data_IF_248767463534
#
_entry.id   IF_248767463534
#
_cell.length_a   1.000
_cell.length_b   1.000
_cell.length_c   1.000
_cell.angle_alpha   90.00
_cell.angle_beta   90.00
_cell.angle_gamma   90.00
#
_symmetry.space_group_name_H-M   'P 1'
#
loop_
_entity.id
_entity.type
_entity.pdbx_description
1 polymer ?
#
# COMPACT_ATOMS: atom_id res chain seq x y z
N UNK A 1 -3.05 4.25 -14.84
CA UNK A 1 -3.31 4.06 -13.72
C UNK A 1 -3.99 2.01 -13.82
N UNK A 2 -3.82 0.84 -12.54
CA UNK A 2 -4.54 -0.29 -13.13
C UNK A 2 -5.49 -0.22 -12.87
N UNK A 3 -6.71 -1.43 -13.03
CA UNK A 3 -8.03 -1.67 -13.44
C UNK A 3 -8.26 -2.49 -11.83
N UNK A 4 -9.04 -2.62 -10.95
CA UNK A 4 -8.84 -3.98 -9.66
C UNK A 4 -10.48 -4.52 -9.80
N UNK A 5 -10.46 -5.81 -9.57
CA UNK A 5 -11.78 -6.84 -10.06
C UNK A 5 -11.98 -7.29 -8.76
N UNK A 6 -12.47 -7.94 -8.08
CA UNK A 6 -12.93 -9.05 -7.09
C UNK A 6 -14.24 -9.30 -7.68
N UNK A 7 -14.24 -10.62 -7.44
CA UNK A 7 -14.86 -11.91 -8.19
C UNK A 7 -15.25 -13.09 -7.10
N UNK A 8 -16.59 -13.03 -6.34
CA UNK A 8 -16.64 -13.50 -5.60
C UNK A 8 -15.64 -13.98 -4.17
N UNK A 9 -14.84 -13.05 -3.86
CA UNK A 9 -13.61 -12.65 -2.73
C UNK A 9 -14.17 -13.21 -1.51
N UNK A 10 -13.89 -13.71 -0.48
CA UNK A 10 -13.92 -14.45 0.40
C UNK A 10 -12.53 -14.72 1.04
N UNK A 11 -12.88 -14.24 2.17
CA UNK A 11 -11.60 -14.49 3.26
C UNK A 11 -12.26 -15.43 4.71
N UNK A 12 -11.65 -16.33 4.99
CA UNK A 12 -11.74 -17.16 6.24
C UNK A 12 -10.84 -17.20 7.26
N UNK A 13 -10.70 -17.60 8.44
CA UNK A 13 -9.68 -18.01 9.12
C UNK A 13 -10.18 -19.41 10.16
N UNK A 14 -9.68 -20.35 9.74
CA UNK A 14 -10.47 -21.60 10.22
C UNK A 14 -12.06 -21.60 9.51
N UNK A 15 -12.93 -21.64 10.69
CA UNK A 15 -14.19 -21.67 10.33
C UNK A 15 -14.57 -20.20 10.05
N UNK A 16 -14.35 -18.96 10.71
CA UNK A 16 -15.09 -18.05 10.73
C UNK A 16 -14.68 -17.40 9.80
N UNK A 17 -15.90 -17.09 8.91
CA UNK A 17 -15.39 -16.50 7.62
C UNK A 17 -16.20 -15.11 7.99
N UNK A 18 -14.71 -13.55 7.55
CA UNK A 18 -14.50 -12.51 7.68
C UNK A 18 -15.46 -11.55 6.73
N UNK A 19 -15.50 -12.00 5.63
CA UNK A 19 -16.03 -11.51 4.43
C UNK A 19 -16.26 -12.45 3.38
N UNK A 20 -17.35 -12.30 2.46
CA UNK A 20 -17.80 -13.30 1.98
C UNK A 20 -18.64 -12.48 0.49
N UNK A 21 -17.70 -13.65 -0.25
CA UNK A 21 -19.21 -13.16 -2.09
C UNK A 21 -18.62 -11.82 -1.80
N UNK A 22 -17.66 -11.25 -2.02
CA UNK A 22 -17.45 -9.81 -2.14
C UNK A 22 -16.95 -9.44 -3.99
N UNK A 23 -17.62 -8.52 -4.67
CA UNK A 23 -17.77 -8.46 -5.94
C UNK A 23 -17.41 -6.92 -5.96
N UNK A 24 -16.47 -6.54 -6.80
CA UNK A 24 -15.98 -5.02 -6.91
C UNK A 24 -15.39 -5.44 -8.16
N UNK A 25 -15.22 -3.85 -9.13
CA UNK A 25 -14.80 -3.59 -9.95
C UNK A 25 -14.39 -2.05 -9.84
N UNK A 26 -12.94 -1.74 -9.91
CA UNK A 26 -12.63 -0.87 -10.09
C UNK A 26 -12.30 -0.15 -11.30
N UNK A 27 -12.50 0.89 -11.77
CA UNK A 27 -12.39 1.08 -12.89
C UNK A 27 -10.80 2.17 -13.25
N UNK A 28 -9.55 1.96 -14.55
CA UNK A 28 -8.73 3.13 -14.36
C UNK A 28 -9.18 3.91 -13.82
N UNK A 29 -8.42 4.82 -12.94
CA UNK A 29 -8.71 6.43 -12.85
C UNK A 29 -9.31 6.32 -11.27
N UNK A 30 -10.42 5.53 -11.23
CA UNK A 30 -11.10 6.25 -9.92
C UNK A 30 -10.94 5.85 -8.81
N UNK A 31 -11.19 6.64 -7.77
CA UNK A 31 -11.08 6.80 -6.37
C UNK A 31 -12.25 6.37 -5.73
N UNK A 32 -11.91 4.90 -4.77
CA UNK A 32 -12.82 4.18 -4.05
C UNK A 32 -12.41 4.33 -2.64
N UNK A 33 -13.59 4.30 -2.25
CA UNK A 33 -13.62 4.69 -0.69
C UNK A 33 -14.41 3.41 0.06
N UNK A 34 -13.56 2.79 0.76
CA UNK A 34 -14.72 1.66 1.77
C UNK A 34 -14.96 2.42 3.07
N UNK A 35 -16.39 2.41 3.14
CA UNK A 35 -17.17 2.60 4.47
C UNK A 35 -17.90 1.59 5.10
N UNK A 36 -17.66 1.52 6.55
CA UNK A 36 -18.04 0.97 7.35
C UNK A 36 -17.81 1.00 8.75
N UNK A 37 -18.47 -0.02 9.84
CA UNK A 37 -17.98 -0.24 11.05
C UNK A 37 -16.62 -0.17 11.42
N UNK A 38 -15.94 -0.54 12.58
CA UNK A 38 -14.69 -1.26 12.88
C UNK A 38 -15.11 -2.22 13.06
N UNK A 39 -13.82 -3.60 11.93
CA UNK A 39 -13.99 -4.38 12.34
C UNK A 39 -14.67 -5.48 11.44
N UNK A 40 -15.21 -4.82 10.38
CA UNK A 40 -16.30 -4.83 9.36
C UNK A 40 -15.06 -5.49 8.10
N UNK A 41 -13.67 -5.64 8.12
CA UNK A 41 -13.09 -6.21 7.21
C UNK A 41 -12.44 -5.53 6.17
N UNK A 42 -12.62 -3.81 6.04
CA UNK A 42 -12.03 -2.80 4.63
C UNK A 42 -10.35 -3.26 4.93
N UNK A 43 -9.73 -3.60 6.22
CA UNK A 43 -8.47 -3.23 6.26
C UNK A 43 -7.80 -5.20 5.61
N UNK A 44 -8.91 -5.60 6.04
CA UNK A 44 -8.35 -7.24 5.56
C UNK A 44 -8.35 -7.34 3.86
N UNK A 45 -9.64 -6.28 3.35
CA UNK A 45 -9.87 -6.14 2.28
C UNK A 45 -8.84 -5.60 1.50
N UNK A 46 -8.23 -4.64 1.86
CA UNK A 46 -6.94 -3.78 1.43
C UNK A 46 -5.77 -4.75 1.27
N UNK A 47 -5.36 -5.40 2.68
CA UNK A 47 -4.30 -6.48 2.80
C UNK A 47 -4.47 -7.41 1.73
N UNK A 48 -5.79 -8.03 1.28
CA UNK A 48 -5.98 -8.68 0.24
C UNK A 48 -5.36 -8.43 -1.03
N UNK A 49 -5.97 -7.11 -1.40
CA UNK A 49 -5.50 -6.36 -2.73
C UNK A 49 -4.25 -6.42 -3.19
N UNK A 50 -3.43 -5.86 -1.55
CA UNK A 50 -2.37 -5.61 -1.87
C UNK A 50 -1.18 -6.86 -1.62
N UNK A 51 -1.99 -8.48 -1.56
CA UNK A 51 -1.37 -9.52 -1.46
C UNK A 51 -0.32 -9.70 0.12
N UNK A 52 -1.12 -8.59 0.71
CA UNK A 52 0.06 -9.00 2.56
C UNK A 52 -1.55 -9.84 3.46
N UNK A 53 -2.06 -10.65 2.43
CA UNK A 53 -3.28 -11.44 3.05
C UNK A 53 -3.78 -12.13 2.03
N UNK A 54 -3.79 -13.73 2.54
CA UNK A 54 -4.30 -14.33 1.25
C UNK A 54 -5.64 -14.45 1.26
N UNK A 55 -6.77 -14.64 0.09
CA UNK A 55 -7.60 -15.42 -0.01
C UNK A 55 -8.38 -16.20 0.04
N UNK A 56 -9.02 -16.50 0.91
CA UNK A 56 -9.36 -17.94 0.91
C UNK A 56 -10.54 -18.88 -0.20
N UNK A 57 -11.15 -17.71 -1.40
CA UNK A 57 -11.89 -18.21 -2.17
C UNK A 57 -12.31 -16.93 -3.23
N UNK A 58 -12.66 -17.13 -4.62
CA UNK A 58 -13.22 -16.10 -5.83
C UNK A 58 -11.21 -15.82 -6.12
N UNK A 59 -11.59 -14.68 -7.33
CA UNK A 59 -10.66 -14.07 -7.80
C UNK A 59 -10.49 -12.86 -7.70
N UNK A 60 -9.00 -12.33 -7.19
CA UNK A 60 -8.92 -10.79 -7.40
C UNK A 60 -7.91 -10.42 -8.94
N UNK A 61 -8.44 -9.54 -9.78
CA UNK A 61 -7.79 -9.55 -10.72
C UNK A 61 -7.53 -8.20 -10.64
N UNK A 62 -5.86 -7.61 -11.23
CA UNK A 62 -5.28 -6.56 -11.55
C UNK A 62 -5.10 -6.34 -12.99
N UNK A 63 -5.77 -5.57 -13.80
CA UNK A 63 -5.49 -5.15 -14.99
C UNK A 63 -5.39 -6.59 -16.24
N UNK A 64 -6.92 -7.32 -15.49
CA UNK A 64 -7.33 -8.31 -16.10
C UNK A 64 -6.31 -9.58 -15.44
N UNK A 65 -5.66 -9.40 -15.13
CA UNK A 65 -4.50 -10.86 -14.38
C UNK A 65 -4.81 -11.08 -13.03
N UNK A 66 -4.89 -12.25 -12.71
CA UNK A 66 -5.48 -12.97 -11.62
C UNK A 66 -3.95 -12.66 -10.87
N UNK A 67 -4.20 -12.39 -9.73
CA UNK A 67 -3.60 -12.34 -8.30
C UNK A 67 -3.50 -12.74 -7.03
N UNK A 68 -4.41 -14.13 -7.16
CA UNK A 68 -4.74 -14.68 -6.34
C UNK A 68 -2.82 -15.28 -5.47
N UNK A 69 -2.12 -15.38 -5.95
CA UNK A 69 -1.00 -16.39 -6.00
C UNK A 69 0.28 -15.65 -6.28
N UNK A 70 0.40 -14.10 -6.78
CA UNK A 70 1.19 -12.96 -6.97
C UNK A 70 1.62 -12.50 -4.97
N UNK A 71 2.82 -12.54 -5.21
CA UNK A 71 3.41 -11.76 -4.16
C UNK A 71 3.17 -10.66 -4.45
N UNK A 72 3.28 -9.79 -2.51
CA UNK A 72 2.59 -8.04 -2.88
C UNK A 72 3.68 -7.03 -3.61
N UNK A 73 5.02 -7.81 -3.30
CA UNK A 73 6.07 -7.10 -3.98
C UNK A 73 6.36 -7.12 -5.60
N UNK A 74 5.63 -8.22 -6.65
CA UNK A 74 5.19 -8.83 -7.48
C UNK A 74 3.98 -7.66 -8.02
N UNK A 75 3.06 -7.18 -7.30
CA UNK A 75 2.14 -6.44 -8.02
C UNK A 75 2.04 -5.19 -8.29
N UNK A 76 2.96 -4.47 -8.06
CA UNK A 76 2.99 -3.12 -8.50
C UNK A 76 2.61 -2.16 -7.66
N UNK A 77 1.97 -2.36 -7.25
CA UNK A 77 0.90 -1.42 -6.19
C UNK A 77 2.43 -0.91 -4.90
N UNK A 78 1.52 0.39 -4.40
CA UNK A 78 2.25 0.49 -3.10
C UNK A 78 0.52 0.64 -2.42
N UNK A 79 1.28 0.64 -1.13
CA UNK A 79 0.12 0.69 0.06
C UNK A 79 0.52 1.49 1.85
N UNK A 80 -0.10 2.35 2.04
CA UNK A 80 0.07 3.21 3.34
C UNK A 80 -0.80 2.84 4.38
N UNK A 81 0.16 2.36 5.38
CA UNK A 81 -0.17 1.81 6.37
C UNK A 81 -1.08 2.83 7.22
N UNK A 82 -1.93 2.33 8.23
CA UNK A 82 -2.87 3.54 9.02
C UNK A 82 -1.48 3.87 10.46
N UNK A 83 -0.51 2.95 10.68
CA UNK A 83 0.54 3.47 11.07
C UNK A 83 2.33 3.67 10.81
N UNK A 84 1.95 4.47 9.45
CA UNK A 84 2.70 4.78 8.25
C UNK A 84 3.61 4.04 8.17
N UNK A 85 3.71 2.72 8.50
CA UNK A 85 5.14 1.84 8.81
C UNK A 85 6.16 2.35 8.44
N UNK A 86 6.65 3.52 8.95
CA UNK A 86 7.95 3.97 8.91
C UNK A 86 9.49 3.54 9.11
N UNK A 87 10.23 2.97 8.91
CA UNK A 87 11.36 2.63 9.47
C UNK A 87 11.80 3.39 10.06
N UNK A 88 12.31 3.09 11.64
CA UNK A 88 12.25 3.89 12.88
C UNK A 88 13.85 4.28 13.06
N UNK A 89 14.69 3.72 12.58
CA UNK A 89 16.03 3.69 12.36
C UNK A 89 16.86 4.64 11.19
N UNK A 90 16.24 4.74 10.47
CA UNK A 90 16.29 5.10 8.86
C UNK A 90 15.49 7.19 8.95
N UNK A 91 16.51 7.96 8.76
CA UNK A 91 16.17 9.09 8.44
C UNK A 91 14.90 9.49 7.64
N UNK A 92 14.29 10.65 7.52
CA UNK A 92 12.99 10.42 6.61
C UNK A 92 13.44 10.69 4.86
N UNK A 93 14.95 11.12 4.68
CA UNK A 93 15.67 10.95 3.32
C UNK A 93 15.77 9.33 2.73
N UNK A 94 16.14 8.84 3.79
CA UNK A 94 16.25 7.30 3.85
C UNK A 94 15.01 6.59 3.38
N UNK A 95 14.22 6.81 4.39
CA UNK A 95 13.13 6.14 4.40
C UNK A 95 12.14 6.75 2.85
N UNK A 96 11.92 7.76 2.88
CA UNK A 96 11.49 8.57 1.21
C UNK A 96 12.31 7.58 -0.18
N UNK A 97 13.83 7.07 0.10
CA UNK A 97 14.86 6.55 -1.13
C UNK A 97 14.61 5.22 -1.00
N UNK A 98 14.24 4.45 0.03
CA UNK A 98 14.12 3.04 0.22
C UNK A 98 13.19 2.20 -1.29
N UNK A 99 12.27 2.58 -1.35
CA UNK A 99 11.88 1.83 -2.28
C UNK A 99 12.40 2.17 -3.71
N UNK A 100 12.96 3.63 -3.87
CA UNK A 100 14.06 3.76 -5.23
C UNK A 100 15.03 3.35 -5.08
N UNK A 101 15.42 2.63 -4.23
CA UNK A 101 16.60 2.04 -3.99
C UNK A 101 16.28 0.40 -4.68
N UNK A 102 15.80 -0.15 -3.70
CA UNK A 102 15.37 -1.73 -4.10
C UNK A 102 14.72 -1.72 -5.47
N UNK A 103 14.40 -0.71 -6.34
CA UNK A 103 13.98 -0.49 -8.26
C UNK A 103 14.92 -0.57 -8.74
N UNK A 104 16.48 -0.51 -7.89
CA UNK A 104 18.15 -0.35 -9.03
C UNK A 104 17.98 1.08 -9.40
N UNK A 105 17.08 2.05 -8.92
CA UNK A 105 17.50 3.54 -9.29
C UNK A 105 18.51 4.48 -9.06
N UNK A 106 19.45 5.01 -10.10
CA UNK A 106 20.49 5.30 -9.44
C UNK A 106 20.77 6.29 -8.84
N UNK A 107 21.79 6.48 -7.83
CA UNK A 107 21.66 7.44 -6.44
C UNK A 107 21.73 9.00 -6.71
N UNK A 108 21.94 9.59 -8.12
CA UNK A 108 21.50 11.05 -8.48
C UNK A 108 20.15 11.22 -8.75
N UNK A 109 19.61 10.36 -9.26
CA UNK A 109 17.82 10.34 -9.72
C UNK A 109 17.54 9.70 -8.40
N UNK A 110 17.35 9.29 -7.23
CA UNK A 110 17.23 9.34 -5.97
C UNK A 110 17.21 10.08 -5.21
N UNK A 111 18.32 11.19 -5.16
CA UNK A 111 18.52 12.61 -4.94
C UNK A 111 17.96 13.75 -5.19
N UNK A 112 17.58 13.67 -6.60
CA UNK A 112 16.44 14.36 -7.20
C UNK A 112 15.22 14.46 -7.18
N UNK A 113 14.48 13.12 -7.14
CA UNK A 113 12.98 12.43 -6.24
C UNK A 113 12.79 12.79 -5.23
N UNK A 114 14.10 12.51 -4.25
CA UNK A 114 13.56 12.64 -3.15
C UNK A 114 13.59 14.31 -2.64
N UNK A 115 14.58 15.33 -3.03
CA UNK A 115 14.68 16.67 -2.85
C UNK A 115 13.19 17.40 -3.69
N UNK A 116 12.69 17.09 -4.68
CA UNK A 116 11.05 17.40 -5.42
C UNK A 116 9.97 16.69 -4.29
N UNK A 117 9.69 15.43 -3.90
CA UNK A 117 8.95 15.15 -3.36
C UNK A 117 8.86 16.04 -1.81
N UNK A 118 10.08 16.03 -0.93
CA UNK A 118 10.29 16.80 0.16
C UNK A 118 9.83 18.48 0.04
N UNK A 119 9.99 18.86 -1.01
CA UNK A 119 9.99 20.64 -1.25
C UNK A 119 7.96 20.63 -1.27
N UNK A 120 7.55 19.34 -2.34
CA UNK A 120 5.68 19.91 -2.06
C UNK A 120 5.68 19.40 -1.45
N UNK A 121 6.21 18.08 -0.25
CA UNK A 121 5.24 17.84 1.45
C UNK A 121 6.60 18.69 2.55
N UNK A 122 6.57 19.72 1.77
CA UNK A 122 7.47 21.06 3.25
C UNK A 122 8.40 19.99 3.93
N UNK A 123 9.01 19.40 4.13
CA UNK A 123 10.07 18.68 4.67
C UNK A 123 11.62 18.52 4.53
N UNK A 124 11.91 20.08 3.53
CA UNK A 124 13.18 19.95 3.31
C UNK A 124 14.04 20.14 4.65
N UNK A 125 13.45 20.95 5.26
CA UNK A 125 14.60 21.02 6.74
C UNK A 125 14.50 19.84 7.58
N UNK A 126 13.52 18.68 7.56
CA UNK A 126 13.52 17.31 8.36
C UNK A 126 13.56 15.93 7.72
N UNK A 127 14.61 16.35 6.65
CA UNK A 127 14.93 14.97 5.48
C UNK A 127 16.09 14.34 6.58
N UNK A 128 16.98 14.75 7.32
CA UNK A 128 17.94 14.22 8.20
C UNK A 128 17.62 13.97 9.91
N UNK A 129 15.89 14.14 10.22
CA UNK A 129 15.61 13.59 10.73
C UNK A 129 15.12 12.44 10.90
N UNK A 130 14.99 11.80 11.75
CA UNK A 130 14.44 10.01 12.62
C UNK A 130 12.74 10.34 12.52
N UNK A 131 11.58 9.33 11.71
CA UNK A 131 10.51 9.04 12.33
C UNK A 131 9.64 9.47 14.37
N UNK A 132 10.84 9.48 14.97
CA UNK A 132 10.73 9.79 16.38
C UNK A 132 10.42 11.16 16.31
N UNK A 133 11.08 12.07 15.88
CA UNK A 133 11.97 13.27 16.11
C UNK A 133 10.63 14.28 15.29
N UNK A 134 9.81 13.74 14.36
CA UNK A 134 8.04 14.36 13.94
C UNK A 134 7.34 14.52 14.95
N UNK A 135 6.70 15.34 14.30
CA UNK A 135 4.96 15.07 14.49
C UNK A 135 4.43 14.37 13.98
N UNK A 136 3.33 14.15 15.03
CA UNK A 136 1.70 13.30 14.09
C UNK A 136 1.77 13.43 12.85
N UNK A 137 1.69 14.81 12.42
CA UNK A 137 1.52 15.25 10.89
C UNK A 137 2.06 15.16 9.62
N UNK A 138 3.71 15.42 10.01
CA UNK A 138 4.54 15.19 9.91
C UNK A 138 5.22 13.71 9.16
N UNK A 139 4.42 12.73 10.02
CA UNK A 139 4.78 11.58 9.80
C UNK A 139 3.72 11.06 8.68
#
# INVERSE_FOLDING_TARGET
MASVQLQNVTKAWGEVVVSKDINLDIHEGEFVVFVGPSGCGKSTLLRMIAGLEEISGGDLLIDGKRMNDVPAKARNIAMVFQNYALYPHMSVEENMAWGLKIRGMGKQQIAERVKEAARILELDGLLKRRPRELSGGQR
#
